data_IF_302816211145
#
_entry.id   IF_302816211145
#
_cell.length_a   1.000
_cell.length_b   1.000
_cell.length_c   1.000
_cell.angle_alpha   90.00
_cell.angle_beta   90.00
_cell.angle_gamma   90.00
#
_symmetry.space_group_name_H-M   'P 1'
#
loop_
_entity.id
_entity.type
_entity.pdbx_description
1 polymer ?
#
# COMPACT_ATOMS: atom_id res chain seq x y z
N UNK A 1 60.84 -13.54 59.04
CA UNK A 1 60.49 -14.44 58.06
C UNK A 1 59.15 -14.77 56.85
N UNK A 2 59.32 -15.00 55.88
CA UNK A 2 58.68 -14.34 54.92
C UNK A 2 57.56 -14.71 54.46
N UNK A 3 56.43 -14.43 53.49
CA UNK A 3 56.34 -14.04 51.85
C UNK A 3 55.30 -13.06 51.35
N UNK A 4 55.64 -12.52 50.61
CA UNK A 4 54.97 -12.10 49.68
C UNK A 4 53.72 -12.83 49.14
N UNK A 5 52.63 -11.95 48.76
CA UNK A 5 51.79 -12.37 47.61
C UNK A 5 50.79 -11.14 46.78
N UNK A 6 51.14 -11.11 45.32
CA UNK A 6 50.54 -10.00 44.72
C UNK A 6 49.32 -10.00 44.26
N UNK A 7 48.72 -8.55 43.93
CA UNK A 7 47.71 -8.44 42.58
C UNK A 7 46.45 -7.12 42.90
N UNK A 8 46.68 -6.29 43.06
CA UNK A 8 46.24 -5.31 41.73
C UNK A 8 44.90 -6.10 40.92
N UNK A 9 43.85 -6.13 41.61
CA UNK A 9 42.87 -5.49 40.01
C UNK A 9 42.51 -4.33 40.30
N UNK A 10 42.25 -3.34 39.55
CA UNK A 10 41.49 -1.61 39.45
C UNK A 10 40.07 -2.50 38.65
N UNK A 11 38.99 -2.70 39.33
CA UNK A 11 37.93 -2.63 38.42
C UNK A 11 37.09 -1.40 37.66
N UNK A 12 37.72 -1.26 36.74
CA UNK A 12 37.13 0.16 35.93
C UNK A 12 36.15 -0.25 34.33
N UNK A 13 35.11 -1.30 34.60
CA UNK A 13 34.11 -1.36 33.40
C UNK A 13 34.23 -0.41 32.58
N UNK A 14 34.81 -0.31 31.26
CA UNK A 14 34.71 0.31 30.21
C UNK A 14 33.86 -0.27 29.03
N UNK A 15 32.87 0.22 29.27
CA UNK A 15 31.72 0.10 27.85
C UNK A 15 32.01 -0.53 27.06
N UNK A 16 31.58 -1.45 26.32
CA UNK A 16 31.94 -2.42 24.67
C UNK A 16 31.02 -0.80 23.59
N UNK A 17 32.41 -0.31 23.05
CA UNK A 17 32.36 0.66 22.04
C UNK A 17 31.59 -0.34 21.12
N UNK A 18 30.12 0.16 20.63
CA UNK A 18 29.56 0.20 19.42
C UNK A 18 30.33 0.29 18.15
N UNK A 19 31.19 -0.98 17.76
CA UNK A 19 32.04 -1.13 16.24
C UNK A 19 30.62 -1.99 15.47
N UNK A 20 29.79 -1.52 15.04
CA UNK A 20 28.67 -1.95 14.52
C UNK A 20 27.45 -1.08 13.74
N UNK A 21 27.82 -0.05 13.85
CA UNK A 21 26.93 0.98 13.07
C UNK A 21 26.82 1.31 11.92
N UNK A 22 27.78 0.77 10.79
CA UNK A 22 27.60 1.42 9.60
C UNK A 22 27.37 -0.28 8.61
N UNK A 23 27.31 -1.20 9.00
CA UNK A 23 27.12 -2.77 8.24
C UNK A 23 25.69 -2.44 8.58
N UNK A 24 25.15 -1.98 9.97
CA UNK A 24 23.54 -2.22 10.37
C UNK A 24 23.23 -1.22 9.19
N UNK A 25 23.36 0.35 9.43
CA UNK A 25 23.26 1.16 8.21
C UNK A 25 22.83 1.28 6.90
N UNK A 26 24.14 0.14 6.56
CA UNK A 26 24.45 -0.06 4.97
C UNK A 26 23.17 -1.78 5.17
N UNK A 27 22.63 -2.43 5.77
CA UNK A 27 22.02 -3.55 5.83
C UNK A 27 20.34 -2.68 5.75
N UNK A 28 20.10 -1.93 6.42
CA UNK A 28 18.46 -0.74 7.02
C UNK A 28 18.47 0.25 5.24
N UNK A 29 19.63 0.54 4.70
CA UNK A 29 18.79 1.25 3.73
C UNK A 29 19.55 0.16 2.64
N UNK A 30 19.18 -0.82 2.56
CA UNK A 30 19.20 -1.91 1.73
C UNK A 30 17.59 -2.29 1.80
N UNK A 31 17.38 -2.75 2.79
CA UNK A 31 15.49 -3.30 3.46
C UNK A 31 15.02 -2.06 2.92
N UNK A 32 14.75 -0.72 3.50
CA UNK A 32 14.38 0.54 3.04
C UNK A 32 14.12 0.83 1.31
N UNK A 33 15.22 0.41 0.36
CA UNK A 33 15.14 0.25 -0.72
C UNK A 33 14.08 -0.90 -1.87
N UNK A 34 14.41 -2.08 -0.93
CA UNK A 34 13.78 -3.33 -1.23
C UNK A 34 12.26 -3.09 -0.91
N UNK A 35 11.56 -2.58 0.22
CA UNK A 35 10.67 -2.03 0.59
C UNK A 35 9.59 -1.40 -0.24
N UNK A 36 10.85 -0.23 -0.47
CA UNK A 36 9.85 0.59 -1.86
C UNK A 36 9.50 0.01 -3.16
N UNK A 37 10.76 -0.81 -3.34
CA UNK A 37 10.20 -1.26 -4.90
C UNK A 37 9.23 -2.17 -4.40
N UNK A 38 8.84 -3.12 -3.62
CA UNK A 38 7.81 -4.14 -3.32
C UNK A 38 6.24 -3.30 -3.11
N UNK A 39 6.43 -2.47 -2.57
CA UNK A 39 5.46 -0.74 -2.22
C UNK A 39 5.03 -0.42 -3.70
N UNK A 40 5.96 -0.33 -4.34
CA UNK A 40 5.52 0.11 -5.81
C UNK A 40 4.73 -1.15 -6.58
N UNK A 41 5.68 -2.05 -6.41
CA UNK A 41 5.03 -2.99 -7.68
C UNK A 41 3.83 -3.89 -6.93
N UNK A 42 3.40 -3.25 -5.37
CA UNK A 42 2.09 -3.82 -4.87
C UNK A 42 0.92 -2.94 -5.31
N UNK A 43 1.54 -1.64 -5.52
CA UNK A 43 0.78 -0.71 -6.51
C UNK A 43 0.55 -0.30 -7.76
N UNK A 44 1.74 -0.91 -8.59
CA UNK A 44 1.39 -1.15 -9.71
C UNK A 44 0.31 -2.48 -10.38
N UNK A 45 -0.01 -3.81 -9.44
CA UNK A 45 -0.36 -4.89 -9.17
C UNK A 45 -1.88 -4.32 -8.87
N UNK A 46 -2.49 -3.24 -7.45
CA UNK A 46 -3.57 -3.29 -7.24
C UNK A 46 -4.26 -2.04 -7.85
N UNK A 47 -3.19 -1.50 -8.85
CA UNK A 47 -3.56 -0.41 -10.32
C UNK A 47 -4.20 0.43 -9.67
N UNK A 48 -3.73 1.33 -8.97
CA UNK A 48 -3.91 3.23 -9.28
C UNK A 48 -5.42 3.15 -8.60
N UNK A 49 -5.75 2.95 -7.06
CA UNK A 49 -6.66 2.58 -6.17
C UNK A 49 -6.79 4.05 -6.00
N UNK A 50 -7.76 5.21 -6.27
CA UNK A 50 -7.81 5.98 -5.79
C UNK A 50 -9.10 6.69 -5.09
N UNK A 51 -8.80 7.34 -3.53
CA UNK A 51 -10.20 7.56 -2.81
C UNK A 51 -10.45 9.21 -3.65
N UNK A 52 -12.25 9.17 -4.04
CA UNK A 52 -11.98 10.66 -4.10
C UNK A 52 -13.26 10.79 -3.42
N UNK A 53 -13.64 12.16 -2.75
CA UNK A 53 -14.57 12.85 -1.98
C UNK A 53 -15.69 13.05 -3.09
N UNK A 54 -17.20 13.09 -3.25
CA UNK A 54 -18.11 13.60 -4.06
C UNK A 54 -19.38 13.98 -2.77
N UNK A 55 -19.96 15.06 -3.28
CA UNK A 55 -21.15 15.41 -1.86
C UNK A 55 -21.25 14.72 -0.79
N UNK A 56 -19.99 15.00 -0.43
CA UNK A 56 -19.51 14.76 1.34
C UNK A 56 -19.51 13.03 1.65
N UNK A 57 -19.27 12.44 0.17
CA UNK A 57 -18.94 10.76 1.09
C UNK A 57 -17.79 10.37 -0.01
N UNK A 58 -16.69 9.61 0.56
CA UNK A 58 -16.09 9.14 0.36
C UNK A 58 -16.00 7.98 -0.67
N UNK A 59 -15.28 8.00 -2.05
CA UNK A 59 -15.38 6.84 -2.67
C UNK A 59 -14.30 6.42 -3.51
N UNK A 60 -14.01 5.26 -3.63
CA UNK A 60 -12.60 4.46 -4.11
C UNK A 60 -13.25 4.44 -5.52
N UNK A 61 -12.20 4.47 -5.94
CA UNK A 61 -12.28 4.75 -8.06
C UNK A 61 -10.88 3.40 -8.29
N UNK A 62 -11.40 2.23 -8.98
CA UNK A 62 -10.41 1.97 -9.47
C UNK A 62 -10.63 1.59 -10.74
N UNK A 63 -9.35 2.23 -11.56
CA UNK A 63 -9.54 1.80 -13.34
C UNK A 63 -8.73 0.66 -13.46
N UNK A 64 -10.21 0.41 -14.30
CA UNK A 64 -9.91 -1.07 -14.82
C UNK A 64 -9.58 -0.82 -16.75
N UNK A 65 -8.35 -1.73 -17.12
CA UNK A 65 -7.96 -1.72 -18.34
C UNK A 65 -8.56 -2.58 -18.79
N UNK A 66 -9.05 -2.38 -20.60
CA UNK A 66 -9.24 -3.10 -21.70
C UNK A 66 -8.98 -4.70 -21.43
N UNK A 67 -7.78 -4.83 -21.31
CA UNK A 67 -7.29 -6.07 -21.03
C UNK A 67 -8.02 -7.40 -19.85
N UNK A 68 -8.66 -6.51 -18.87
CA UNK A 68 -9.00 -6.91 -17.56
C UNK A 68 -10.72 -6.62 -17.87
N UNK A 69 -10.86 -5.96 -18.47
CA UNK A 69 -12.63 -6.23 -18.66
C UNK A 69 -13.28 -6.96 -19.67
N UNK A 70 -13.43 -8.27 -18.80
CA UNK A 70 -13.72 -9.10 -19.11
C UNK A 70 -15.35 -9.57 -19.30
N UNK A 71 -15.82 -8.52 -19.16
CA UNK A 71 -17.75 -9.03 -18.49
C UNK A 71 -18.31 -7.56 -19.06
N UNK A 72 -19.52 -7.95 -19.23
CA UNK A 72 -20.30 -6.24 -19.73
C UNK A 72 -20.74 -6.03 -18.91
N UNK A 73 -21.10 -4.86 -18.14
CA UNK A 73 -21.67 -4.37 -17.15
C UNK A 73 -22.63 -3.01 -17.76
N UNK A 74 -23.51 -2.66 -16.93
CA UNK A 74 -24.80 -1.58 -17.16
C UNK A 74 -24.21 -0.66 -16.60
N UNK A 75 -23.43 0.83 -16.79
CA UNK A 75 -23.35 2.35 -16.62
C UNK A 75 -24.06 2.80 -16.28
N UNK A 76 -24.47 3.29 -14.88
CA UNK A 76 -25.46 3.73 -14.18
C UNK A 76 -25.93 5.54 -14.88
N UNK A 77 -25.14 6.22 -15.22
CA UNK A 77 -25.09 7.38 -15.67
C UNK A 77 -25.38 7.61 -17.08
N UNK A 78 -25.44 6.70 -18.08
CA UNK A 78 -25.75 6.29 -19.22
C UNK A 78 -26.64 5.64 -19.96
N UNK A 79 -27.31 5.16 -18.73
CA UNK A 79 -27.88 3.51 -19.51
C UNK A 79 -27.56 2.42 -20.15
N UNK A 80 -26.11 2.66 -20.93
CA UNK A 80 -25.10 1.98 -21.93
C UNK A 80 -24.45 0.28 -21.24
N UNK A 81 -24.34 -0.22 -21.93
CA UNK A 81 -23.39 -1.04 -22.19
C UNK A 81 -21.70 -0.87 -21.95
N UNK A 82 -21.04 -0.94 -20.58
CA UNK A 82 -19.18 -1.03 -20.64
C UNK A 82 -19.25 -2.38 -21.25
N UNK A 83 -19.03 -2.47 -22.61
CA UNK A 83 -18.56 -3.67 -23.14
C UNK A 83 -17.74 -4.42 -22.84
N UNK A 84 -17.19 -5.44 -22.72
CA UNK A 84 -15.58 -6.12 -22.82
C UNK A 84 -14.85 -6.01 -23.64
N UNK A 85 -13.58 -5.67 -23.08
CA UNK A 85 -12.54 -4.89 -23.95
C UNK A 85 -12.53 -3.50 -23.61
N UNK A 86 -13.56 -2.72 -22.84
CA UNK A 86 -12.98 -1.46 -22.60
C UNK A 86 -12.65 -0.57 -21.34
N UNK A 87 -12.29 0.39 -21.60
CA UNK A 87 -11.36 0.16 -20.45
C UNK A 87 -12.49 1.56 -19.47
N UNK A 88 -12.54 1.14 -18.44
CA UNK A 88 -13.83 2.01 -17.60
C UNK A 88 -12.97 1.84 -16.07
N UNK A 89 -13.65 2.47 -15.15
CA UNK A 89 -13.74 2.24 -13.74
C UNK A 89 -14.80 1.55 -13.38
N UNK A 90 -14.35 1.14 -11.88
CA UNK A 90 -14.78 0.46 -10.62
C UNK A 90 -15.38 1.33 -9.65
N UNK A 91 -16.36 2.09 -8.69
CA UNK A 91 -16.80 2.73 -8.01
C UNK A 91 -17.46 1.85 -7.18
N UNK A 92 -16.85 2.46 -5.54
CA UNK A 92 -17.52 1.99 -4.56
C UNK A 92 -17.51 2.87 -3.47
N UNK A 93 -18.37 2.91 -2.10
CA UNK A 93 -17.95 3.45 -1.36
C UNK A 93 -17.27 3.32 -0.76
N UNK A 94 -16.07 4.26 0.05
CA UNK A 94 -14.73 4.01 0.64
C UNK A 94 -14.89 3.57 2.35
N UNK A 95 -16.16 4.54 2.92
CA UNK A 95 -16.42 4.54 3.83
C UNK A 95 -17.70 3.69 4.34
N UNK A 96 -17.71 2.33 4.79
CA UNK A 96 -18.48 1.36 4.88
C UNK A 96 -18.67 1.19 6.82
N UNK A 97 -19.82 0.99 7.32
CA UNK A 97 -19.70 1.25 8.59
C UNK A 97 -19.93 -0.65 9.04
N UNK A 98 -20.04 -1.55 7.75
CA UNK A 98 -19.86 -2.80 7.81
C UNK A 98 -18.36 -3.43 7.43
N UNK A 99 -17.24 -3.16 7.37
CA UNK A 99 -16.02 -3.29 6.60
C UNK A 99 -16.15 -3.47 4.82
N UNK A 100 -14.96 -2.93 4.21
CA UNK A 100 -14.54 -3.13 3.05
C UNK A 100 -15.25 -4.06 2.21
N UNK A 101 -15.72 -5.23 2.86
CA UNK A 101 -15.73 -6.43 1.93
C UNK A 101 -17.14 -6.27 1.65
N UNK A 102 -18.25 -5.52 2.76
CA UNK A 102 -19.02 -5.31 2.03
C UNK A 102 -20.10 -4.31 0.99
N UNK A 103 -18.84 -3.36 0.77
CA UNK A 103 -18.24 -2.28 -0.07
C UNK A 103 -18.07 -2.41 -1.59
N UNK A 104 -17.00 -3.10 -1.45
CA UNK A 104 -16.50 -4.35 -2.24
C UNK A 104 -18.15 -5.19 -3.10
N UNK A 105 -18.65 -5.63 -2.51
CA UNK A 105 -19.97 -6.46 -3.13
C UNK A 105 -20.81 -5.02 -3.76
N UNK A 106 -20.59 -3.65 -3.55
CA UNK A 106 -21.52 -2.67 -4.37
C UNK A 106 -20.78 -2.54 -4.99
N UNK A 107 -19.86 -2.53 -5.99
CA UNK A 107 -19.37 -2.15 -6.64
C UNK A 107 -19.94 -1.77 -8.03
N UNK A 108 -19.81 -0.70 -8.69
CA UNK A 108 -20.70 -0.66 -10.42
C UNK A 108 -19.47 0.41 -11.02
N UNK A 109 -19.93 0.00 -11.94
CA UNK A 109 -19.18 -0.27 -12.81
C UNK A 109 -19.57 1.14 -13.86
N UNK A 110 -18.68 2.38 -14.55
CA UNK A 110 -18.84 3.02 -15.35
C UNK A 110 -18.21 3.55 -16.23
N UNK A 111 -18.52 3.98 -17.28
CA UNK A 111 -17.59 4.56 -18.28
C UNK A 111 -16.51 5.73 -17.80
N UNK A 112 -15.57 6.13 -17.87
CA UNK A 112 -14.31 7.13 -17.46
C UNK A 112 -15.31 8.29 -17.83
N UNK A 113 -15.53 8.73 -18.20
CA UNK A 113 -16.03 9.86 -18.64
C UNK A 113 -17.52 9.88 -18.23
N UNK A 114 -18.67 9.22 -17.70
CA UNK A 114 -19.81 8.95 -16.85
C UNK A 114 -19.61 9.27 -15.61
N UNK A 115 -18.12 8.53 -15.01
CA UNK A 115 -17.94 9.08 -13.69
C UNK A 115 -17.63 10.11 -13.50
N UNK A 116 -16.54 11.22 -14.39
CA UNK A 116 -16.29 12.58 -14.39
C UNK A 116 -17.49 13.52 -14.23
N UNK A 117 -18.90 13.21 -14.61
CA UNK A 117 -19.34 13.84 -14.98
C UNK A 117 -20.87 13.96 -14.05
N UNK A 118 -20.71 12.81 -13.79
CA UNK A 118 -21.64 12.29 -11.99
C UNK A 118 -21.63 13.55 -10.92
#
# INVERSE_FOLDING_TARGET
MPRSNRSRRQGGETSPRARGGRAAKRQQAAVDRESGAADELEHLRDGWRRTEVRRGVSYTVQPISAARALKDYVCPGCPNAVEAGVAHVVVWRAEGILGDEHALAARRHWHNHCWRMA
#
